data_IF_287144902643
#
_entry.id   IF_287144902643
#
_cell.length_a   1.000
_cell.length_b   1.000
_cell.length_c   1.000
_cell.angle_alpha   90.00
_cell.angle_beta   90.00
_cell.angle_gamma   90.00
#
_symmetry.space_group_name_H-M   'P 1'
#
loop_
_entity.id
_entity.type
_entity.pdbx_description
1 polymer ?
#
# COMPACT_ATOMS: atom_id res chain seq x y z
N UNK A 1 -9.90 13.02 -10.93
CA UNK A 1 -9.21 12.27 -9.60
C UNK A 1 -9.47 12.53 -8.54
N UNK A 2 -9.69 12.43 -7.01
CA UNK A 2 -10.06 13.24 -5.99
C UNK A 2 -8.67 13.42 -5.34
N UNK A 3 -8.49 14.46 -4.73
CA UNK A 3 -7.00 14.71 -4.65
C UNK A 3 -6.35 14.03 -3.21
N UNK A 4 -7.39 13.42 -2.82
CA UNK A 4 -7.19 12.67 -1.18
C UNK A 4 -6.73 11.16 -1.56
N UNK A 5 -6.86 10.97 -2.97
CA UNK A 5 -6.58 9.88 -3.20
C UNK A 5 -4.92 9.94 -3.44
N UNK A 6 -4.73 11.35 -4.19
CA UNK A 6 -3.42 11.65 -4.80
C UNK A 6 -2.31 11.38 -3.31
N UNK A 7 -2.98 12.51 -2.40
CA UNK A 7 -2.17 12.62 -1.51
C UNK A 7 -2.05 11.51 -0.55
N UNK A 8 -3.09 10.28 -0.35
CA UNK A 8 -2.33 9.07 0.25
C UNK A 8 -1.68 8.18 -0.42
N UNK A 9 -2.24 8.01 -2.06
CA UNK A 9 -0.80 7.22 -2.68
C UNK A 9 0.64 7.90 -2.52
N UNK A 10 0.42 9.03 -2.75
CA UNK A 10 2.00 9.28 -2.27
C UNK A 10 2.45 9.10 -0.89
N UNK A 11 2.12 9.25 -0.07
CA UNK A 11 2.31 8.52 1.46
C UNK A 11 2.29 7.47 1.24
N UNK A 12 1.59 6.09 0.32
CA UNK A 12 2.32 5.37 0.36
C UNK A 12 3.30 4.78 -0.28
N UNK A 13 3.42 5.76 -1.40
CA UNK A 13 5.11 5.46 -2.22
C UNK A 13 6.08 5.74 -1.33
N UNK A 14 5.48 6.85 -0.36
CA UNK A 14 7.01 7.27 0.89
C UNK A 14 7.52 6.06 1.46
N UNK A 15 6.38 5.53 2.50
CA UNK A 15 6.27 3.97 2.63
C UNK A 15 7.30 3.20 1.94
N UNK A 16 6.82 3.03 0.74
CA UNK A 16 7.02 1.78 0.13
C UNK A 16 8.65 1.75 0.41
N UNK A 17 9.23 3.20 -0.63
CA UNK A 17 9.99 3.16 -0.35
C UNK A 17 11.69 3.03 0.60
N UNK A 18 10.66 3.72 2.12
CA UNK A 18 11.42 3.36 3.40
C UNK A 18 11.15 1.90 3.56
N UNK A 19 10.71 0.90 2.94
CA UNK A 19 10.52 -0.67 3.23
C UNK A 19 9.49 -0.86 4.26
N UNK A 20 8.36 0.17 4.56
CA UNK A 20 7.60 0.09 5.38
C UNK A 20 6.14 -0.23 4.91
N UNK A 21 6.19 -1.64 4.62
CA UNK A 21 5.09 -2.45 4.30
C UNK A 21 3.94 -2.77 4.42
N UNK A 22 4.08 -2.87 5.53
CA UNK A 22 3.04 -2.40 6.43
C UNK A 22 1.71 -1.40 6.85
N UNK A 23 2.49 -0.39 6.82
CA UNK A 23 1.81 1.24 6.58
C UNK A 23 1.36 1.03 4.93
N UNK A 24 2.40 1.23 4.60
CA UNK A 24 2.01 1.15 2.92
C UNK A 24 1.43 0.38 2.33
N UNK A 25 0.56 -0.99 2.52
CA UNK A 25 -0.31 -1.63 2.59
C UNK A 25 -1.70 -0.58 3.29
N UNK A 26 -1.74 -0.17 4.38
CA UNK A 26 -2.93 0.25 5.11
C UNK A 26 -3.12 1.49 4.23
N UNK A 27 -1.95 2.18 3.99
CA UNK A 27 -2.13 3.60 2.77
C UNK A 27 -2.76 3.23 1.77
N UNK A 28 -2.74 1.85 0.80
CA UNK A 28 -3.10 1.95 -0.27
C UNK A 28 -4.47 1.41 0.04
N UNK A 29 -4.70 0.24 1.39
CA UNK A 29 -5.94 -0.23 1.28
C UNK A 29 -7.32 1.34 1.57
N UNK A 30 -6.46 2.33 2.32
CA UNK A 30 -7.27 3.50 2.58
C UNK A 30 -7.32 4.06 1.08
N UNK A 31 -6.96 4.32 0.17
CA UNK A 31 -6.58 5.20 -0.92
C UNK A 31 -8.09 4.63 -2.27
N UNK A 32 -7.83 3.00 -1.80
CA UNK A 32 -8.65 2.24 -2.31
C UNK A 32 -10.54 2.73 -2.08
N UNK A 33 -10.64 3.47 -1.13
CA UNK A 33 -11.72 3.80 -0.78
C UNK A 33 -12.23 5.07 -1.47
N UNK A 34 -11.19 5.87 -1.33
CA UNK A 34 -11.29 6.98 -2.63
C UNK A 34 -11.43 6.87 -4.21
N UNK A 35 -10.25 6.33 -4.25
CA UNK A 35 -10.14 5.77 -5.66
C UNK A 35 -11.47 5.34 -6.41
N UNK A 36 -11.56 6.51 -7.77
CA UNK A 36 -12.52 6.10 -8.92
C UNK A 36 -12.25 4.92 -9.93
N UNK A 37 -13.07 3.95 -10.68
CA UNK A 37 -13.38 2.72 -10.79
C UNK A 37 -12.34 2.50 -11.48
N UNK A 38 -10.99 3.10 -12.59
CA UNK A 38 -9.46 2.54 -12.95
C UNK A 38 -8.74 3.32 -11.57
N UNK A 39 -8.48 3.88 -11.03
CA UNK A 39 -7.42 3.89 -9.99
C UNK A 39 -7.78 2.86 -8.98
N UNK A 40 -8.69 2.36 -8.89
CA UNK A 40 -9.28 1.30 -8.18
C UNK A 40 -8.39 0.42 -8.42
N UNK A 41 -8.54 -0.20 -9.73
CA UNK A 41 -7.54 -1.76 -9.84
C UNK A 41 -6.00 -1.35 -9.43
N UNK A 42 -5.37 -0.04 -9.65
CA UNK A 42 -4.48 0.07 -9.61
C UNK A 42 -3.71 -0.13 -7.78
N UNK A 43 -4.34 0.62 -7.09
CA UNK A 43 -4.79 0.77 -5.79
C UNK A 43 -4.75 -0.64 -5.09
N UNK A 44 -6.24 -1.56 -5.37
CA UNK A 44 -5.69 -2.99 -4.93
C UNK A 44 -4.52 -3.50 -5.69
N UNK A 45 -3.90 -3.85 -6.39
CA UNK A 45 -2.95 -4.53 -7.06
C UNK A 45 -1.54 -4.13 -5.92
N UNK A 46 -1.26 -2.93 -5.61
CA UNK A 46 -0.73 -2.11 -5.26
C UNK A 46 -0.52 -2.41 -3.58
N UNK A 47 -2.08 -2.35 -2.81
CA UNK A 47 -2.30 -3.13 -1.74
C UNK A 47 -1.72 -4.76 -1.94
N UNK A 48 -2.34 -5.47 -2.68
CA UNK A 48 -1.87 -6.67 -2.48
C UNK A 48 -0.17 -7.30 -2.99
N UNK A 49 0.72 -6.73 -3.47
CA UNK A 49 1.77 -6.32 -3.39
C UNK A 49 2.52 -6.11 -2.05
N UNK A 50 2.23 -4.67 -1.53
CA UNK A 50 2.11 -4.45 -0.05
C UNK A 50 2.35 -4.96 0.77
N UNK A 51 1.40 -5.37 0.95
CA UNK A 51 0.42 -7.12 2.16
C UNK A 51 1.47 -8.25 2.23
N UNK A 52 1.60 -8.64 0.80
CA UNK A 52 2.38 -9.90 0.86
C UNK A 52 3.71 -9.58 1.00
N UNK A 53 4.54 -8.26 0.79
CA UNK A 53 5.57 -8.04 1.42
C UNK A 53 6.04 -7.62 2.64
N UNK A 54 4.77 -7.60 3.61
CA UNK A 54 5.12 -7.03 4.93
C UNK A 54 4.70 -8.42 5.97
N UNK A 55 3.42 -9.45 4.64
CA UNK A 55 4.06 -11.08 5.40
C UNK A 55 5.20 -11.45 5.57
N UNK A 56 5.89 -11.59 4.27
CA UNK A 56 7.57 -11.93 4.02
C UNK A 56 8.15 -11.10 4.80
N UNK A 57 8.20 -9.94 5.11
CA UNK A 57 9.11 -9.05 6.30
C UNK A 57 8.93 -10.21 7.60
N UNK A 58 7.54 -10.23 7.96
CA UNK A 58 7.19 -10.59 9.38
C UNK A 58 7.88 -12.19 9.62
N UNK A 59 7.66 -12.90 8.07
CA UNK A 59 7.77 -14.22 8.00
C UNK A 59 9.37 -14.53 8.48
N UNK A 60 10.24 -13.68 7.66
CA UNK A 60 11.94 -13.85 8.22
C UNK A 60 12.31 -13.00 9.25
N UNK A 61 11.44 -12.49 9.82
CA UNK A 61 11.65 -11.87 11.27
C UNK A 61 11.45 -12.90 12.29
N UNK A 62 11.30 -14.39 12.05
CA UNK A 62 10.96 -15.47 12.85
C UNK A 62 11.81 -16.53 12.84
N UNK A 63 12.91 -16.34 12.01
CA UNK A 63 13.82 -17.71 11.32
C UNK A 63 15.16 -17.12 12.62
N UNK A 64 14.81 -17.30 13.97
CA UNK A 64 16.55 -17.46 14.77
C UNK A 64 16.05 -18.80 15.41
#
# INVERSE_FOLDING_TARGET
MRQEYLEIAQKACIEERIGNWEIASELWMKSIEFSSKENKFWAEARFKFCYNRSKLNRRNHYSY
#
